data_IF_965936410464
#
_entry.id   IF_965936410464
#
_cell.length_a   1.000
_cell.length_b   1.000
_cell.length_c   1.000
_cell.angle_alpha   90.00
_cell.angle_beta   90.00
_cell.angle_gamma   90.00
#
_symmetry.space_group_name_H-M   'P 1'
#
loop_
_entity.id
_entity.type
_entity.pdbx_description
1 polymer ?
#
# COMPACT_ATOMS: atom_id res chain seq x y z
N UNK A 1 12.70 -11.99 -7.30
CA UNK A 1 11.58 -11.48 -7.08
C UNK A 1 12.27 -9.71 -6.86
N UNK A 2 12.02 -8.85 -7.77
CA UNK A 2 12.74 -7.35 -7.40
C UNK A 2 11.90 -6.71 -6.08
N UNK A 3 10.76 -7.06 -5.67
CA UNK A 3 10.50 -6.08 -4.44
C UNK A 3 9.54 -6.99 -3.87
N UNK A 4 9.24 -7.31 -2.63
CA UNK A 4 8.30 -7.34 -1.95
C UNK A 4 6.83 -6.69 -0.89
N UNK A 5 6.34 -6.67 -1.68
CA UNK A 5 4.82 -5.99 -1.07
C UNK A 5 4.55 -6.43 -0.06
N UNK A 6 4.03 -5.55 0.83
CA UNK A 6 3.72 -5.99 2.38
C UNK A 6 1.93 -5.29 2.48
N UNK A 7 1.45 -5.88 3.46
CA UNK A 7 -0.15 -5.07 3.69
C UNK A 7 -0.50 -4.56 2.41
N UNK A 8 -1.06 -5.37 1.45
CA UNK A 8 -1.67 -4.72 0.04
C UNK A 8 -2.99 -4.48 0.31
N UNK A 9 -3.64 -3.33 -0.15
CA UNK A 9 -4.66 -3.24 -0.26
C UNK A 9 -5.43 -2.86 -1.44
N UNK A 10 -6.55 -2.92 -2.01
CA UNK A 10 -7.06 -1.86 -3.29
C UNK A 10 -8.02 -0.70 -2.64
N UNK A 11 -7.46 0.46 -3.52
CA UNK A 11 -8.33 1.85 -3.03
C UNK A 11 -10.09 1.35 -3.47
N UNK A 12 -10.68 0.65 -4.06
CA UNK A 12 -11.85 0.31 -4.57
C UNK A 12 -12.20 -0.20 -2.52
N UNK A 13 -12.15 -0.92 -1.72
CA UNK A 13 -12.54 -1.54 -0.85
C UNK A 13 -12.22 -0.07 0.27
N UNK A 14 -11.20 0.51 -0.19
CA UNK A 14 -10.70 0.96 1.00
C UNK A 14 -11.27 2.59 0.97
N UNK A 15 -11.84 3.16 -0.19
CA UNK A 15 -12.28 4.36 -0.26
C UNK A 15 -13.72 3.95 -1.58
N UNK A 16 -14.62 3.34 -1.41
CA UNK A 16 -15.18 3.25 -2.04
C UNK A 16 -16.13 4.04 -2.89
N UNK A 17 -16.07 5.31 -2.32
CA UNK A 17 -16.58 6.59 -2.57
C UNK A 17 -15.71 7.23 -3.33
N UNK A 18 -14.60 7.34 -4.18
CA UNK A 18 -14.02 7.77 -4.91
C UNK A 18 -13.92 6.97 -6.28
N UNK A 19 -14.17 6.00 -6.28
CA UNK A 19 -14.82 5.21 -7.99
C UNK A 19 -12.78 4.96 -8.26
N UNK A 20 -11.93 4.54 -7.96
CA UNK A 20 -10.85 3.96 -7.40
C UNK A 20 -10.77 2.68 -7.68
N UNK A 21 -9.76 2.12 -8.42
CA UNK A 21 -9.33 0.93 -8.52
C UNK A 21 -8.02 0.44 -8.82
N UNK A 22 -6.59 1.11 -7.36
CA UNK A 22 -5.74 0.98 -7.48
C UNK A 22 -5.02 -0.20 -6.72
N UNK A 23 -4.27 -0.78 -6.82
CA UNK A 23 -3.27 -2.26 -6.10
C UNK A 23 -2.43 -1.12 -5.57
N UNK A 24 -2.49 -1.11 -4.49
CA UNK A 24 -1.45 -0.31 -3.10
C UNK A 24 -1.14 -1.04 -2.26
N UNK A 25 0.03 -0.75 -1.53
CA UNK A 25 0.75 -1.87 -0.08
C UNK A 25 1.20 -0.03 0.35
N UNK A 26 0.97 -1.13 2.00
CA UNK A 26 1.72 0.20 2.96
C UNK A 26 3.58 -0.16 2.99
N UNK A 27 4.14 -1.28 2.81
CA UNK A 27 5.28 -1.25 3.07
C UNK A 27 6.20 -1.96 1.20
N UNK A 28 7.18 -1.92 1.19
CA UNK A 28 7.53 -2.42 0.34
C UNK A 28 9.18 -3.15 0.71
N UNK A 29 9.53 -4.03 0.89
CA UNK A 29 10.98 -4.41 1.08
C UNK A 29 11.27 -4.97 -0.49
N UNK A 30 12.90 -4.20 -0.68
CA UNK A 30 13.30 -4.30 -2.10
C UNK A 30 14.88 -4.57 -1.51
N UNK A 31 15.45 -6.06 -1.43
CA UNK A 31 16.47 -6.33 -1.22
C UNK A 31 16.68 -6.36 0.47
N UNK A 32 17.75 -5.17 1.15
CA UNK A 32 17.79 -5.00 2.50
C UNK A 32 17.10 -3.25 2.77
N UNK A 33 16.50 -2.67 2.03
CA UNK A 33 15.13 -1.62 2.00
C UNK A 33 14.39 -1.67 2.21
N UNK A 34 13.66 -1.17 3.05
CA UNK A 34 12.32 -0.97 3.80
C UNK A 34 11.97 0.59 2.86
N UNK A 35 10.38 0.53 2.24
CA UNK A 35 9.83 1.80 1.86
C UNK A 35 8.59 1.39 2.56
N UNK A 36 8.31 2.81 3.66
CA UNK A 36 7.09 2.88 4.52
C UNK A 36 6.25 4.26 3.18
N UNK A 37 4.83 3.65 3.06
CA UNK A 37 3.85 4.94 3.23
C UNK A 37 3.85 5.74 4.31
N UNK A 38 3.81 7.11 3.62
CA UNK A 38 3.46 8.14 5.07
C UNK A 38 2.36 7.72 5.43
N UNK A 39 2.11 7.78 6.83
CA UNK A 39 1.22 7.47 7.63
C UNK A 39 0.01 8.92 7.96
N UNK A 40 -1.02 9.07 8.28
CA UNK A 40 -1.51 9.87 9.14
C UNK A 40 -1.97 8.85 10.02
N UNK A 41 -2.78 9.49 11.56
CA UNK A 41 -3.25 9.18 12.31
C UNK A 41 -4.95 8.42 12.10
N UNK A 42 -4.82 7.29 11.07
CA UNK A 42 -6.23 6.63 10.78
C UNK A 42 -6.22 5.77 11.44
N UNK A 43 -7.30 5.70 12.32
CA UNK A 43 -7.59 4.11 13.13
C UNK A 43 -7.63 3.08 12.33
#
# INVERSE_FOLDING_TARGET
>A
MPHLRLRKFNTRDAYPEQRLDNDLCMAVRAGNHVFLRGQTAMD
#
